data_IF_244708006285
#
_entry.id   IF_244708006285
#
_cell.length_a   1.000
_cell.length_b   1.000
_cell.length_c   1.000
_cell.angle_alpha   90.00
_cell.angle_beta   90.00
_cell.angle_gamma   90.00
#
_symmetry.space_group_name_H-M   'P 1'
#
loop_
_entity.id
_entity.type
_entity.pdbx_description
1 polymer ?
#
# COMPACT_ATOMS: atom_id res chain seq x y z
N UNK A 1 -44.09 44.75 35.45
CA UNK A 1 -42.76 44.98 35.78
C UNK A 1 -42.05 43.35 35.84
N UNK A 2 -41.51 42.57 34.65
CA UNK A 2 -40.00 41.51 35.19
C UNK A 2 -39.87 40.95 33.77
N UNK A 3 -38.82 41.22 33.14
CA UNK A 3 -38.29 40.89 32.05
C UNK A 3 -38.14 39.41 31.44
N UNK A 4 -38.06 39.50 30.58
CA UNK A 4 -38.13 38.25 29.65
C UNK A 4 -36.72 38.31 28.98
N UNK A 5 -35.65 38.43 29.23
CA UNK A 5 -34.19 38.47 28.31
C UNK A 5 -33.52 37.22 28.53
N UNK A 6 -32.94 36.18 28.06
CA UNK A 6 -32.24 35.48 28.34
C UNK A 6 -32.84 34.10 27.87
N UNK A 7 -32.85 34.05 26.93
CA UNK A 7 -33.04 32.58 25.94
C UNK A 7 -32.14 33.14 24.45
N UNK A 8 -31.56 33.39 24.28
CA UNK A 8 -30.11 33.44 23.40
C UNK A 8 -28.86 32.49 23.45
N UNK A 9 -28.44 31.40 22.89
CA UNK A 9 -27.04 31.52 23.45
C UNK A 9 -26.22 30.10 24.00
N UNK A 10 -27.32 28.82 23.57
CA UNK A 10 -26.75 27.26 23.11
C UNK A 10 -27.35 26.24 22.39
N UNK A 11 -26.86 27.30 21.12
CA UNK A 11 -27.01 25.98 19.83
C UNK A 11 -25.96 26.28 18.53
N UNK A 12 -24.98 26.12 19.17
CA UNK A 12 -23.86 26.91 18.43
C UNK A 12 -22.50 26.09 18.46
N UNK A 13 -22.18 24.75 19.29
CA UNK A 13 -21.06 23.53 19.73
C UNK A 13 -20.99 22.55 19.37
N UNK A 14 -21.47 22.08 17.99
CA UNK A 14 -22.15 20.65 18.06
C UNK A 14 -21.34 20.22 16.77
N UNK A 15 -21.02 21.55 15.82
CA UNK A 15 -20.03 21.44 14.62
C UNK A 15 -18.95 21.15 14.30
N UNK A 16 -17.91 21.30 15.02
CA UNK A 16 -16.43 21.46 14.93
C UNK A 16 -15.18 20.01 14.38
N UNK A 17 -16.11 18.91 15.39
CA UNK A 17 -15.25 17.78 15.28
C UNK A 17 -15.24 17.13 13.57
N UNK A 18 -15.79 17.82 13.19
CA UNK A 18 -15.84 16.44 11.35
C UNK A 18 -14.31 17.52 10.49
N UNK A 19 -14.19 18.84 10.51
CA UNK A 19 -12.81 19.80 10.19
C UNK A 19 -11.94 19.02 10.43
N UNK A 20 -11.21 18.42 11.61
CA UNK A 20 -10.00 18.24 11.48
C UNK A 20 -9.82 16.75 11.00
N UNK A 21 -10.73 15.93 11.04
CA UNK A 21 -10.45 14.48 10.75
C UNK A 21 -9.88 14.92 8.64
N UNK A 22 -10.57 15.54 8.24
CA UNK A 22 -10.45 15.82 7.11
C UNK A 22 -8.56 16.36 6.97
N UNK A 23 -8.56 17.77 7.66
CA UNK A 23 -7.27 18.01 7.43
C UNK A 23 -6.34 17.28 7.31
N UNK A 24 -6.27 16.11 8.28
CA UNK A 24 -4.94 14.68 8.85
C UNK A 24 -5.01 14.05 7.71
N UNK A 25 -6.52 13.60 6.69
CA UNK A 25 -5.90 13.08 5.67
C UNK A 25 -5.50 14.26 4.41
N UNK A 26 -5.66 15.32 4.08
CA UNK A 26 -5.10 15.96 3.20
C UNK A 26 -3.73 16.27 3.34
N UNK A 27 -3.37 16.52 5.13
CA UNK A 27 -1.79 16.52 5.25
C UNK A 27 -1.04 15.15 4.71
N UNK A 28 -1.87 13.75 5.28
CA UNK A 28 -1.06 12.53 4.63
C UNK A 28 -1.10 11.88 3.35
N UNK A 29 -1.82 12.71 2.63
CA UNK A 29 -2.31 12.52 0.56
C UNK A 29 -1.07 13.63 0.32
N UNK A 30 -0.73 14.85 0.78
CA UNK A 30 0.83 15.72 0.79
C UNK A 30 1.91 14.60 0.95
N UNK A 31 1.76 14.31 2.13
CA UNK A 31 3.67 13.21 2.33
C UNK A 31 3.56 11.99 1.35
N UNK A 32 2.25 11.43 1.31
CA UNK A 32 2.52 10.20 0.67
C UNK A 32 2.93 10.56 -0.80
N UNK A 33 2.91 11.43 -1.57
CA UNK A 33 3.04 11.92 -2.50
C UNK A 33 4.60 12.31 -2.22
N UNK A 34 4.45 12.86 -1.62
CA UNK A 34 6.43 13.85 -1.64
C UNK A 34 7.39 12.68 -1.55
N UNK A 35 6.78 11.67 -0.71
CA UNK A 35 7.71 10.45 -0.15
C UNK A 35 7.21 8.90 -0.49
N UNK A 36 6.31 8.69 -0.99
CA UNK A 36 5.83 6.90 -1.19
C UNK A 36 5.56 7.24 -2.95
N UNK A 37 4.50 8.38 -3.04
CA UNK A 37 3.89 7.96 -4.54
C UNK A 37 5.07 8.00 -5.84
N UNK A 38 6.15 8.19 -5.93
CA UNK A 38 7.40 8.03 -6.74
C UNK A 38 7.96 6.27 -7.22
N UNK A 39 7.14 5.57 -6.32
CA UNK A 39 7.51 4.06 -6.60
C UNK A 39 6.28 3.56 -6.18
N UNK A 40 5.01 4.01 -5.19
CA UNK A 40 3.73 3.14 -5.46
C UNK A 40 2.42 4.17 -5.85
N UNK A 41 2.40 4.79 -6.47
CA UNK A 41 1.49 5.85 -7.44
C UNK A 41 1.23 4.92 -8.80
N UNK A 42 0.50 5.56 -9.31
CA UNK A 42 -0.66 5.21 -10.07
C UNK A 42 0.64 4.93 -11.72
N UNK A 43 1.02 5.34 -11.71
CA UNK A 43 2.48 5.40 -13.03
C UNK A 43 2.82 3.78 -13.33
N UNK A 44 2.34 3.33 -14.72
CA UNK A 44 2.70 2.04 -15.02
C UNK A 44 1.52 1.39 -15.46
N UNK A 45 0.15 1.79 -14.27
CA UNK A 45 -0.68 1.06 -14.33
C UNK A 45 -0.52 -0.37 -13.85
N UNK A 46 -1.33 -1.58 -14.03
CA UNK A 46 -1.10 -3.00 -14.00
C UNK A 46 0.58 -3.34 -14.46
N UNK A 47 1.08 -3.23 -14.67
CA UNK A 47 2.22 -3.68 -15.81
C UNK A 47 3.28 -3.56 -14.58
N UNK A 48 3.43 -4.66 -13.52
CA UNK A 48 4.13 -4.97 -12.81
C UNK A 48 5.70 -5.13 -13.07
N UNK A 49 6.23 -5.11 -14.75
CA UNK A 49 7.65 -5.16 -14.71
C UNK A 49 7.73 -3.03 -15.06
N UNK A 50 7.03 -2.37 -15.37
CA UNK A 50 6.96 -1.46 -15.43
C UNK A 50 7.19 -0.16 -13.99
N UNK A 51 7.02 -0.85 -12.99
CA UNK A 51 6.78 -0.43 -11.56
C UNK A 51 8.06 -0.80 -11.11
N UNK A 52 8.27 0.45 -9.73
CA UNK A 52 9.28 0.41 -8.66
C UNK A 52 8.68 -0.49 -7.61
N UNK A 53 7.54 -0.25 -7.12
CA UNK A 53 7.07 -1.11 -5.66
C UNK A 53 5.38 -1.50 -6.34
N UNK A 54 4.66 -2.00 -5.56
CA UNK A 54 3.05 -2.51 -6.01
C UNK A 54 2.60 -1.23 -5.36
N UNK A 55 1.41 -1.23 -6.65
CA UNK A 55 0.53 0.19 -6.24
C UNK A 55 -0.03 0.48 -4.98
N UNK A 56 -0.08 1.50 -4.44
CA UNK A 56 -1.03 1.71 -3.09
C UNK A 56 -2.44 1.04 -2.79
N UNK A 57 -2.86 1.15 -4.08
CA UNK A 57 -4.42 0.69 -3.69
C UNK A 57 -4.35 -0.70 -3.37
N UNK A 58 -3.58 -1.63 -3.83
CA UNK A 58 -3.30 -2.89 -3.62
C UNK A 58 -2.96 -3.33 -2.56
N UNK A 59 -1.58 -2.42 -1.73
CA UNK A 59 -1.01 -2.67 -0.51
C UNK A 59 -2.16 -2.22 0.38
N UNK A 60 -3.19 -1.48 0.17
CA UNK A 60 -4.18 -1.03 1.42
C UNK A 60 -5.24 -2.23 1.33
N UNK A 61 -5.81 -2.77 -0.08
CA UNK A 61 -6.54 -3.90 -0.22
C UNK A 61 -6.32 -5.04 0.46
N UNK A 62 -4.85 -5.36 0.57
CA UNK A 62 -4.24 -6.99 1.18
C UNK A 62 -4.12 -6.40 2.88
N UNK A 63 -4.11 -5.05 3.55
CA UNK A 63 -3.82 -4.64 4.91
C UNK A 63 -5.43 -4.84 5.60
N UNK A 64 -5.98 -4.25 4.76
CA UNK A 64 -7.39 -4.17 5.24
C UNK A 64 -8.28 -5.34 5.48
N UNK A 65 -7.23 -6.33 4.99
CA UNK A 65 -8.01 -7.45 5.09
C UNK A 65 -7.60 -8.13 6.43
N UNK A 66 -6.48 -8.03 6.50
CA UNK A 66 -6.15 -8.80 8.24
C UNK A 66 -5.83 -7.48 8.94
N UNK A 67 -6.22 -6.19 9.13
CA UNK A 67 -6.45 -5.00 9.79
C UNK A 67 -7.58 -3.97 9.69
N UNK A 68 -8.85 -4.39 9.77
CA UNK A 68 -10.11 -3.90 9.36
C UNK A 68 -10.31 -2.57 9.99
N UNK A 69 -9.69 -2.29 11.39
CA UNK A 69 -9.82 -0.97 11.80
C UNK A 69 -8.71 -0.33 11.83
N UNK A 70 -8.74 1.20 11.74
CA UNK A 70 -7.65 1.66 11.48
C UNK A 70 -6.85 2.23 12.46
N UNK A 71 -6.81 2.11 14.01
CA UNK A 71 -5.89 1.66 14.46
C UNK A 71 -4.60 1.19 14.14
N UNK A 72 -5.05 -0.42 14.06
CA UNK A 72 -4.33 -1.58 13.74
C UNK A 72 -3.52 -1.65 12.52
N UNK A 73 -4.63 -1.00 11.42
CA UNK A 73 -4.21 -0.52 10.23
C UNK A 73 -2.62 0.52 10.23
N UNK A 74 -2.94 1.08 10.48
CA UNK A 74 -2.11 2.47 10.95
C UNK A 74 -0.56 1.75 11.69
N UNK A 75 -0.60 1.18 12.97
CA UNK A 75 0.69 0.39 13.59
C UNK A 75 0.81 -0.61 12.76
N UNK A 76 0.39 -1.04 11.48
CA UNK A 76 0.73 -2.08 10.98
C UNK A 76 1.84 -1.65 9.65
N UNK A 77 1.24 -0.57 9.14
CA UNK A 77 1.97 0.08 8.14
C UNK A 77 2.97 0.76 8.78
N UNK A 78 3.10 1.44 9.83
CA UNK A 78 4.16 2.43 10.51
C UNK A 78 5.29 1.32 10.97
N UNK A 79 4.74 -0.02 11.68
CA UNK A 79 5.87 -1.01 11.88
C UNK A 79 6.81 -1.59 10.66
N UNK A 80 5.54 -1.37 9.58
CA UNK A 80 6.44 -1.94 8.32
C UNK A 80 7.53 -1.13 7.79
N UNK A 81 7.06 0.30 7.57
CA UNK A 81 8.33 1.39 7.26
C UNK A 81 9.34 1.51 7.93
N UNK A 82 9.14 1.48 9.48
CA UNK A 82 10.28 1.66 10.30
C UNK A 82 11.00 0.74 10.19
N UNK A 83 10.45 -0.96 10.27
CA UNK A 83 11.44 -2.09 10.09
C UNK A 83 11.02 -2.89 9.18
N UNK A 84 11.08 -2.50 7.48
CA UNK A 84 10.98 -4.00 6.75
C UNK A 84 11.21 -4.91 6.78
N UNK A 85 10.94 -6.26 7.18
CA UNK A 85 11.70 -7.52 6.99
C UNK A 85 10.86 -8.05 6.33
N UNK A 86 11.36 -9.60 5.55
CA UNK A 86 11.04 -10.12 4.08
C UNK A 86 9.85 -10.89 5.18
N UNK A 87 10.31 -11.72 5.83
CA UNK A 87 9.48 -12.40 6.29
C UNK A 87 8.36 -12.18 7.23
N UNK A 88 8.15 -10.64 7.63
CA UNK A 88 6.86 -10.05 8.25
C UNK A 88 5.86 -9.72 7.18
N UNK A 89 6.33 -9.31 5.42
CA UNK A 89 5.59 -8.96 4.84
C UNK A 89 4.55 -9.64 5.19
N UNK A 90 2.66 -9.11 4.85
CA UNK A 90 1.30 -9.39 4.31
C UNK A 90 1.86 -9.86 2.52
N UNK A 91 2.89 -9.01 1.67
CA UNK A 91 2.47 -9.60 -0.18
C UNK A 91 3.84 -10.11 0.12
N UNK A 92 3.97 -11.49 0.45
CA UNK A 92 4.93 -12.30 0.31
C UNK A 92 5.53 -11.89 -1.69
N UNK A 93 5.03 -11.88 -2.53
CA UNK A 93 4.58 -11.71 -3.90
C UNK A 93 5.22 -10.30 -4.15
N UNK A 94 5.09 -9.42 -3.30
CA UNK A 94 5.13 -7.85 -3.67
C UNK A 94 6.95 -7.95 -3.68
N UNK A 95 7.44 -8.81 -2.28
CA UNK A 95 8.66 -8.62 -1.87
C UNK A 95 9.39 -9.65 -3.09
N UNK A 96 8.99 -10.53 -3.30
CA UNK A 96 9.51 -11.48 -4.62
C UNK A 96 9.91 -10.87 -5.78
N UNK A 97 9.21 -9.93 -6.30
CA UNK A 97 9.06 -9.04 -7.26
C UNK A 97 9.81 -7.97 -7.38
N UNK A 98 9.54 -7.25 -6.79
CA UNK A 98 9.93 -5.93 -6.18
C UNK A 98 11.52 -5.53 -5.75
N UNK A 99 11.79 -6.43 -4.90
CA UNK A 99 12.21 -6.43 -3.34
C UNK A 99 12.04 -6.27 -1.93
N UNK A 100 12.98 -6.12 -1.28
CA UNK A 100 12.54 -5.74 0.27
C UNK A 100 12.43 -4.26 -0.10
N UNK A 101 11.24 -3.26 0.68
CA UNK A 101 11.09 -2.05 0.46
C UNK A 101 12.36 -1.35 1.35
N UNK A 102 12.90 -0.26 0.57
CA UNK A 102 13.94 0.59 0.65
C UNK A 102 13.54 1.52 2.29
N UNK A 103 14.16 1.70 3.64
CA UNK A 103 14.45 2.39 3.81
C UNK A 103 14.37 4.23 3.89
N UNK A 104 13.42 4.57 4.13
CA UNK A 104 13.00 5.87 3.86
C UNK A 104 13.29 7.22 4.91
N UNK A 105 13.65 8.14 4.45
CA UNK A 105 13.59 9.35 5.32
C UNK A 105 12.57 10.17 5.85
N UNK A 106 11.76 9.11 6.51
CA UNK A 106 10.50 9.97 7.24
C UNK A 106 10.23 9.67 8.45
N UNK A 107 9.94 10.56 9.00
CA UNK A 107 9.55 10.82 10.59
C UNK A 107 8.00 9.56 10.99
N UNK A 108 8.40 9.09 12.41
CA UNK A 108 7.53 7.97 12.39
C UNK A 108 5.48 8.95 12.38
N UNK A 109 5.34 10.40 12.99
CA UNK A 109 4.33 10.97 12.77
C UNK A 109 3.61 11.16 11.61
N UNK A 110 4.77 11.59 9.97
CA UNK A 110 4.51 11.67 9.09
C UNK A 110 4.41 10.34 8.35
N UNK A 111 4.37 9.23 8.70
CA UNK A 111 3.98 8.11 8.41
C UNK A 111 3.06 7.58 8.81
N UNK A 112 2.48 7.67 10.13
CA UNK A 112 1.46 8.02 11.00
C UNK A 112 0.42 8.72 9.97
N UNK A 113 0.39 9.75 9.90
CA UNK A 113 -0.28 10.67 8.65
C UNK A 113 -0.29 10.24 7.16
N UNK A 114 0.48 9.75 6.73
CA UNK A 114 0.25 9.15 5.54
C UNK A 114 -0.22 7.62 5.70
N UNK A 115 -0.58 6.68 6.53
CA UNK A 115 -1.00 5.54 6.78
C UNK A 115 -2.72 5.71 6.78
N UNK A 116 -2.67 7.27 7.94
CA UNK A 116 -4.44 7.31 8.11
C UNK A 116 -4.76 7.72 6.54
N UNK A 117 -4.17 8.46 5.96
CA UNK A 117 -4.02 8.92 4.89
C UNK A 117 -4.82 7.20 3.29
N UNK A 118 -3.62 6.51 3.52
CA UNK A 118 -3.64 5.43 2.86
C UNK A 118 -5.07 4.41 3.37
N UNK A 119 -5.18 4.67 4.48
CA UNK A 119 -6.71 3.69 5.23
C UNK A 119 -7.68 4.28 4.42
N UNK A 120 -7.95 5.63 4.62
CA UNK A 120 -9.43 6.73 4.47
C UNK A 120 -9.25 7.41 3.15
N UNK A 121 -8.35 7.51 2.60
CA UNK A 121 -7.88 8.58 1.62
C UNK A 121 -8.04 8.31 0.36
N UNK A 122 -8.60 8.92 -1.06
CA UNK A 122 -8.55 8.80 -2.35
C UNK A 122 -7.63 8.34 -2.62
N UNK A 123 -7.15 6.95 -2.96
CA UNK A 123 -5.60 6.25 -3.39
C UNK A 123 -5.85 6.57 -5.09
N UNK A 124 -4.82 6.61 -5.79
CA UNK A 124 -4.73 6.40 -7.30
C UNK A 124 -5.35 4.97 -7.37
N UNK A 125 -6.06 5.06 -8.25
CA UNK A 125 -6.59 3.08 -8.86
C UNK A 125 -5.94 3.15 -10.75
N UNK A 126 -4.70 2.33 -10.51
CA UNK A 126 -3.71 2.19 -11.88
C UNK A 126 -5.29 2.11 -12.72
N UNK A 127 -4.36 1.96 -14.55
CA UNK A 127 -5.09 1.51 -15.26
C UNK A 127 -5.03 -0.06 -15.36
N UNK A 128 -6.25 -0.91 -14.90
CA UNK A 128 -6.15 -2.42 -15.23
C UNK A 128 -6.86 -2.74 -14.02
N UNK A 129 -6.79 -1.88 -12.45
CA UNK A 129 -6.56 -2.70 -11.58
C UNK A 129 -7.98 -3.16 -10.92
N UNK A 130 -9.13 -3.36 -11.42
CA UNK A 130 -10.26 -3.63 -11.66
C UNK A 130 -10.33 -5.10 -11.48
N UNK A 131 -10.18 -4.97 -13.20
CA UNK A 131 -9.88 -6.26 -13.80
C UNK A 131 -8.83 -7.08 -13.64
N UNK A 132 -7.52 -7.05 -12.82
CA UNK A 132 -6.50 -7.72 -12.29
C UNK A 132 -7.27 -8.17 -10.57
N UNK A 133 -8.11 -7.25 -10.29
CA UNK A 133 -8.62 -7.58 -8.72
C UNK A 133 -9.58 -8.76 -8.76
N UNK A 134 -10.60 -8.98 -10.25
CA UNK A 134 -11.36 -9.55 -10.90
C UNK A 134 -10.89 -10.98 -10.97
N UNK A 135 -9.80 -10.86 -11.97
CA UNK A 135 -9.30 -12.40 -12.52
C UNK A 135 -8.44 -12.96 -11.15
N UNK A 136 -7.56 -11.96 -9.99
CA UNK A 136 -6.82 -13.24 -8.86
C UNK A 136 -8.21 -13.37 -7.81
N UNK A 137 -9.26 -12.68 -7.78
CA UNK A 137 -10.14 -13.14 -6.95
C UNK A 137 -11.35 -13.17 -6.88
N UNK A 138 -12.13 -13.37 -8.64
CA UNK A 138 -13.42 -13.73 -9.15
C UNK A 138 -13.74 -15.37 -9.04
N UNK A 139 -13.03 -15.88 -9.11
CA UNK A 139 -13.18 -17.66 -8.53
C UNK A 139 -12.51 -18.39 -9.64
N UNK A 140 -12.82 -19.22 -9.26
CA UNK A 140 -11.96 -20.82 -9.67
C UNK A 140 -10.01 -20.84 -9.86
N UNK A 141 -9.58 -21.06 -8.35
CA UNK A 141 -8.18 -20.99 -7.92
C UNK A 141 -7.19 -21.68 -9.38
N UNK A 142 -6.89 -20.54 -9.71
CA UNK A 142 -5.73 -21.11 -10.94
C UNK A 142 -4.39 -21.29 -9.91
N UNK A 143 -4.14 -22.13 -10.29
CA UNK A 143 -2.25 -23.20 -10.34
C UNK A 143 -2.03 -22.00 -10.65
N UNK A 144 -0.61 -21.50 -9.57
CA UNK A 144 0.74 -21.25 -10.19
C UNK A 144 1.30 -22.34 -11.00
N UNK A 145 1.06 -22.55 -12.03
CA UNK A 145 1.88 -22.76 -13.24
C UNK A 145 2.96 -21.90 -13.02
N UNK A 146 4.05 -22.84 -12.35
CA UNK A 146 5.63 -22.24 -13.31
C UNK A 146 5.69 -22.18 -14.75
N UNK A 147 6.07 -20.92 -15.00
CA UNK A 147 6.50 -21.32 -16.66
C UNK A 147 8.20 -21.33 -16.32
N UNK A 148 8.92 -22.22 -16.15
CA UNK A 148 10.31 -22.45 -16.26
C UNK A 148 10.42 -21.93 -18.08
N UNK A 149 11.25 -20.20 -17.64
CA UNK A 149 11.72 -20.38 -19.27
C UNK A 149 13.20 -21.51 -19.20
N UNK A 150 12.82 -22.37 -20.55
CA UNK A 150 13.84 -23.12 -21.00
C UNK A 150 14.09 -22.36 -21.92
N UNK A 151 15.80 -21.90 -22.14
CA UNK A 151 16.65 -21.75 -22.64
C UNK A 151 17.68 -22.40 -23.16
N UNK A 152 17.34 -23.42 -24.02
CA UNK A 152 17.79 -24.85 -24.58
C UNK A 152 18.91 -23.96 -25.41
N UNK A 153 19.89 -23.32 -25.27
CA UNK A 153 21.19 -23.09 -26.39
C UNK A 153 22.44 -23.82 -25.45
N UNK A 154 23.27 -25.08 -25.92
CA UNK A 154 24.09 -25.14 -25.16
C UNK A 154 24.47 -26.66 -25.32
N UNK A 155 25.64 -27.08 -26.71
CA UNK A 155 25.80 -27.48 -27.46
C UNK A 155 26.73 -28.66 -26.56
N UNK A 156 26.43 -30.33 -26.37
CA UNK A 156 27.55 -30.89 -25.66
C UNK A 156 28.80 -30.85 -26.47
N UNK A 157 29.55 -30.24 -25.46
CA UNK A 157 30.99 -30.39 -25.39
C UNK A 157 31.97 -31.27 -24.00
N UNK A 158 32.04 -32.38 -24.88
CA UNK A 158 32.69 -33.54 -24.18
C UNK A 158 33.87 -32.85 -23.20
N UNK A 159 33.77 -33.80 -22.18
CA UNK A 159 34.91 -33.82 -21.03
C UNK A 159 35.28 -35.56 -20.28
N UNK A 160 35.81 -36.12 -21.74
CA UNK A 160 36.63 -37.73 -20.93
C UNK A 160 38.25 -36.69 -20.01
N UNK A 161 37.91 -37.09 -18.79
CA UNK A 161 39.18 -36.96 -17.89
C UNK A 161 39.37 -38.66 -17.45
N UNK A 162 40.39 -39.51 -18.10
CA UNK A 162 41.07 -40.39 -17.49
C UNK A 162 42.14 -40.81 -17.49
N UNK A 163 42.82 -40.34 -16.56
CA UNK A 163 44.02 -41.24 -16.10
C UNK A 163 45.61 -40.89 -16.81
N UNK A 164 46.14 -40.12 -15.94
CA UNK A 164 47.73 -40.74 -15.54
C UNK A 164 48.23 -40.09 -14.29
#
# INVERSE_FOLDING_TARGET
MRSLKSILFIAGFLASSLVFANDKVEAGRQLFEQNCAVCHGGTGGMNMSKRLAPPMMGVRMHYIKKYPDKESFVGAIVSWVEKPEKDKSLIKMAVRKFGLMPLIPVTQDDVENIAEYIFEGKLDRPEGFDEHVKKMHGGKGHKHGGEGHDHSDGKKGDCGGMKH
#
